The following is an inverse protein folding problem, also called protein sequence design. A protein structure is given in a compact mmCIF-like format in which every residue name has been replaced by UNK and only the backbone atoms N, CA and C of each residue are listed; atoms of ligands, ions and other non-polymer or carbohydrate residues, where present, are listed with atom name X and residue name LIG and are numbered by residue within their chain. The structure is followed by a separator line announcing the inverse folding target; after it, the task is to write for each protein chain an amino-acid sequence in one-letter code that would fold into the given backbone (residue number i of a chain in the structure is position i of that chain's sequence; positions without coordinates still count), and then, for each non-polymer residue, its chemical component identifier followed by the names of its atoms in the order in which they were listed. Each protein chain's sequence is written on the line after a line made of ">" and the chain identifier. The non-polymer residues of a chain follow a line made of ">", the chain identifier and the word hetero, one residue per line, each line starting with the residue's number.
data_IF_333471810625
#
_entry.id   IF_333471810625
#
_cell.length_a   1.000
_cell.length_b   1.000
_cell.length_c   1.000
_cell.angle_alpha   90.00
_cell.angle_beta   90.00
_cell.angle_gamma   90.00
#
_symmetry.space_group_name_H-M   'P 1'
#
loop_
_entity.id
_entity.type
_entity.pdbx_description
1 polymer ?
#
# COMPACT_ATOMS: atom_id res chain seq x y z
N UNK A 1 3.02 10.06 -0.66
CA UNK A 1 3.38 9.27 0.21
C UNK A 1 3.65 9.87 1.54
N UNK A 2 2.85 9.80 2.64
CA UNK A 2 2.60 10.58 3.58
C UNK A 2 4.08 9.66 4.55
N UNK A 3 3.81 8.40 4.86
CA UNK A 3 4.49 7.30 5.51
C UNK A 3 4.86 5.99 5.00
N UNK A 4 5.94 5.75 5.40
CA UNK A 4 6.11 4.12 4.99
C UNK A 4 6.42 3.27 6.70
N UNK A 5 6.40 2.02 6.61
CA UNK A 5 6.54 1.21 7.12
C UNK A 5 7.23 -0.17 6.98
N UNK A 6 8.65 -0.70 7.08
CA UNK A 6 8.59 -1.80 6.61
C UNK A 6 9.44 -3.03 7.77
N UNK A 7 8.72 -3.91 7.45
CA UNK A 7 9.12 -5.39 8.69
C UNK A 7 10.18 -6.18 7.80
N UNK A 8 11.63 -6.00 7.71
CA UNK A 8 12.13 -7.33 6.87
C UNK A 8 11.79 -8.60 7.49
N UNK A 9 11.72 -9.61 7.20
CA UNK A 9 11.68 -10.96 7.46
C UNK A 9 12.74 -12.03 7.12
N UNK A 10 13.73 -12.09 5.91
CA UNK A 10 14.29 -12.53 5.35
C UNK A 10 15.64 -11.99 4.46
N UNK A 11 16.26 -12.14 4.44
CA UNK A 11 17.51 -11.43 3.38
C UNK A 11 16.77 -12.04 1.78
N UNK A 12 16.67 -11.25 0.84
CA UNK A 12 16.96 -11.17 -0.23
C UNK A 12 17.93 -11.26 -1.18
N UNK A 13 18.15 -12.07 -2.37
CA UNK A 13 19.42 -12.40 -2.87
C UNK A 13 19.25 -11.92 -4.32
N UNK A 14 20.35 -11.95 -4.97
CA UNK A 14 20.09 -11.59 -6.46
C UNK A 14 19.65 -12.78 -7.06
N UNK A 15 18.73 -12.74 -8.19
CA UNK A 15 18.74 -13.63 -9.21
C UNK A 15 17.05 -13.45 -8.90
N UNK A 16 16.99 -13.68 -7.03
CA UNK A 16 15.79 -14.15 -7.13
C UNK A 16 14.11 -13.34 -7.77
N UNK A 17 13.13 -14.32 -8.29
CA UNK A 17 12.11 -13.58 -8.37
C UNK A 17 10.88 -13.30 -7.40
N UNK A 18 10.45 -11.96 -6.91
CA UNK A 18 9.65 -11.64 -5.87
C UNK A 18 8.18 -11.64 -6.55
N UNK A 19 7.25 -12.09 -5.65
CA UNK A 19 5.70 -12.00 -5.56
C UNK A 19 5.55 -10.78 -4.64
N UNK A 20 5.10 -9.61 -5.22
CA UNK A 20 4.70 -8.20 -4.50
C UNK A 20 2.82 -8.18 -4.52
N UNK A 21 2.17 -9.09 -3.33
CA UNK A 21 1.08 -8.07 -3.07
C UNK A 21 0.64 -7.26 -2.49
N UNK A 22 -0.41 -6.68 -3.08
CA UNK A 22 -1.21 -5.41 -2.67
C UNK A 22 -2.27 -5.49 -2.14
N UNK A 23 -2.94 -5.12 -1.30
CA UNK A 23 -3.80 -4.89 -0.69
C UNK A 23 -4.46 -3.20 0.11
N UNK A 24 -5.41 -2.37 -0.38
CA UNK A 24 -5.86 -1.66 0.21
C UNK A 24 -6.42 -1.83 1.68
N UNK A 25 -5.86 -1.00 2.88
CA UNK A 25 -6.24 -1.20 4.11
C UNK A 25 -6.73 0.52 4.65
N UNK A 26 -7.02 0.97 5.80
CA UNK A 26 -7.59 1.93 6.34
C UNK A 26 -8.16 2.91 5.49
N UNK A 27 -9.22 3.10 4.67
CA UNK A 27 -9.80 3.65 3.20
C UNK A 27 -10.42 4.24 4.04
N UNK A 28 -10.01 6.12 3.73
CA UNK A 28 -10.48 6.88 4.15
C UNK A 28 -10.89 8.21 2.88
N UNK A 29 -11.67 9.28 3.34
CA UNK A 29 -12.15 10.28 2.48
C UNK A 29 -11.06 10.99 1.54
N UNK A 30 -10.00 10.95 2.37
CA UNK A 30 -9.00 11.55 1.36
C UNK A 30 -7.22 10.61 1.08
N UNK A 31 -7.42 9.02 1.58
CA UNK A 31 -6.42 8.37 1.20
C UNK A 31 -6.59 7.05 1.99
N UNK A 32 -5.50 6.49 1.70
CA UNK A 32 -5.39 5.01 2.52
C UNK A 32 -4.30 4.37 2.67
N UNK A 33 -3.97 3.32 3.05
CA UNK A 33 -2.58 2.87 3.39
C UNK A 33 -3.09 1.62 2.15
N UNK A 34 -1.63 1.06 1.45
CA UNK A 34 -1.55 0.26 0.72
C UNK A 34 -0.14 -0.87 1.61
N UNK A 35 -1.04 -2.08 1.81
CA UNK A 35 -0.28 -3.16 2.45
C UNK A 35 0.24 -3.94 1.70
N UNK A 36 1.70 -4.62 1.98
CA UNK A 36 2.48 -5.31 0.87
C UNK A 36 3.00 -6.35 0.95
N UNK A 37 2.67 -7.79 0.82
CA UNK A 37 3.25 -8.68 0.95
C UNK A 37 4.28 -9.32 0.01
N UNK A 38 5.57 -9.16 0.32
CA UNK A 38 6.43 -9.66 -0.34
C UNK A 38 7.03 -11.31 -0.29
N UNK A 39 7.09 -12.03 -0.89
CA UNK A 39 7.99 -13.23 -1.04
C UNK A 39 8.46 -13.28 -2.45
N UNK A 40 9.33 -14.79 -2.00
CA UNK A 40 10.28 -15.29 -2.66
C UNK A 40 9.13 -16.23 -4.06
N UNK A 41 9.48 -15.93 -4.80
CA UNK A 41 8.22 -17.24 -5.78
C UNK A 41 8.70 -18.60 -6.02
N UNK A 42 10.09 -18.91 -5.64
CA UNK A 42 10.19 -20.13 -6.17
C UNK A 42 10.17 -20.91 -4.84
N UNK A 43 9.83 -19.76 -3.61
CA UNK A 43 10.07 -21.00 -2.10
C UNK A 43 8.37 -20.51 -1.15
N UNK A 44 8.01 -19.46 -1.77
CA UNK A 44 6.81 -18.80 -0.98
C UNK A 44 7.38 -17.83 0.59
N UNK A 45 8.94 -18.11 0.25
CA UNK A 45 9.05 -17.44 1.68
C UNK A 45 8.94 -15.81 1.89
N UNK A 46 8.49 -15.65 3.05
CA UNK A 46 7.93 -14.17 3.20
C UNK A 46 9.49 -13.41 3.27
N UNK A 47 9.80 -12.38 2.36
CA UNK A 47 10.96 -11.40 2.75
C UNK A 47 10.85 -10.15 3.24
N UNK A 48 9.73 -9.54 3.52
CA UNK A 48 8.92 -8.15 4.04
C UNK A 48 7.78 -7.95 4.03
N UNK A 49 7.39 -7.41 4.88
CA UNK A 49 5.97 -6.55 5.23
C UNK A 49 6.17 -5.36 5.28
N UNK A 50 5.35 -4.68 3.83
CA UNK A 50 5.37 -2.77 3.96
C UNK A 50 4.26 -2.27 4.24
N UNK A 51 3.72 -1.44 4.81
CA UNK A 51 3.05 -0.60 4.94
C UNK A 51 2.60 0.91 4.04
N UNK A 52 2.20 1.70 3.22
CA UNK A 52 2.19 2.91 3.03
C UNK A 52 1.32 3.51 3.19
N UNK A 53 1.25 4.94 3.93
CA UNK A 53 0.01 5.86 3.97
C UNK A 53 -0.02 6.60 2.79
N UNK A 54 -1.28 6.74 1.87
CA UNK A 54 -1.19 7.92 0.74
C UNK A 54 -2.17 8.54 0.92
N UNK A 55 -2.14 9.56 0.76
CA UNK A 55 -3.10 10.81 0.47
C UNK A 55 -3.45 11.42 -1.11
N UNK A 56 -4.26 11.76 -1.35
CA UNK A 56 -4.41 12.74 -2.55
C UNK A 56 -4.52 14.18 -2.78
N UNK A 57 -3.69 15.01 -3.38
CA UNK A 57 -3.37 16.27 -3.43
C UNK A 57 -3.16 16.78 -4.36
N UNK A 58 -4.21 17.83 -4.55
CA UNK A 58 -3.86 18.56 -5.88
C UNK A 58 -2.70 19.90 -6.09
N UNK A 59 -1.59 19.84 -6.26
CA UNK A 59 -0.54 20.73 -6.75
C UNK A 59 -1.14 21.80 -7.11
N UNK A 60 -1.75 22.28 -7.70
CA UNK A 60 -2.47 23.27 -8.83
C UNK A 60 -2.58 24.45 -7.45
N UNK A 61 -4.01 23.90 -6.42
CA UNK A 61 -4.04 24.61 -5.49
C UNK A 61 -3.67 24.02 -4.08
N UNK A 62 -2.24 23.40 -4.23
CA UNK A 62 -1.80 23.38 -3.29
C UNK A 62 -2.70 22.82 -1.68
N UNK A 63 -3.39 21.76 -1.99
CA UNK A 63 -4.01 21.43 -0.79
C UNK A 63 -4.31 19.83 -0.71
N UNK A 64 -4.45 18.97 0.30
CA UNK A 64 -5.48 17.40 -0.06
C UNK A 64 -6.36 17.61 -0.44
N UNK A 65 -6.99 17.06 -0.97
CA UNK A 65 -8.03 16.51 -1.55
C UNK A 65 -8.69 15.41 -1.13
N UNK A 66 -10.15 15.12 -1.70
CA UNK A 66 -10.81 14.08 -1.80
C UNK A 66 -10.42 12.63 -2.92
N UNK A 67 -10.33 11.84 -2.58
CA UNK A 67 -9.61 10.42 -3.15
C UNK A 67 -10.64 10.27 -4.76
N UNK A 68 -9.91 10.39 -5.81
CA UNK A 68 -10.86 10.21 -7.15
C UNK A 68 -11.66 9.31 -7.01
N UNK A 69 -12.91 9.09 -7.71
CA UNK A 69 -14.00 8.36 -7.66
C UNK A 69 -13.75 7.05 -8.35
N UNK A 70 -12.42 7.18 -9.03
CA UNK A 70 -11.84 6.03 -9.98
C UNK A 70 -11.08 4.74 -9.32
N UNK A 71 -10.07 5.79 -8.14
CA UNK A 71 -9.38 5.21 -7.42
C UNK A 71 -10.20 4.52 -6.50
N UNK A 72 -11.25 4.80 -6.01
CA UNK A 72 -12.10 4.74 -5.03
C UNK A 72 -13.23 3.48 -4.96
N UNK A 73 -13.36 3.25 -6.79
CA UNK A 73 -13.91 2.73 -7.24
C UNK A 73 -13.01 0.84 -7.00
N UNK A 74 -11.87 1.10 -7.27
CA UNK A 74 -10.99 -0.39 -6.98
C UNK A 74 -10.55 -0.85 -5.72
N UNK A 75 -10.15 0.54 -4.89
CA UNK A 75 -9.70 0.14 -3.72
C UNK A 75 -10.96 -0.13 -2.53
N UNK A 76 -12.05 -0.30 -2.99
CA UNK A 76 -13.32 -0.42 -1.95
C UNK A 76 -13.95 0.48 -1.13
N UNK A 77 -14.81 0.15 -0.35
CA UNK A 77 -15.57 1.53 0.34
C UNK A 77 -14.80 1.48 1.96
N UNK A 78 -14.82 2.53 2.55
CA UNK A 78 -14.27 2.66 3.67
C UNK A 78 -14.45 1.79 4.94
N UNK A 79 -13.88 0.62 5.42
CA UNK A 79 -14.00 -0.31 6.22
C UNK A 79 -14.46 0.66 7.30
N UNK A 80 -15.20 0.17 8.35
CA UNK A 80 -16.17 0.51 9.30
C UNK A 80 -15.09 0.77 10.45
N UNK A 81 -14.70 1.50 11.16
CA UNK A 81 -14.07 1.92 12.35
C UNK A 81 -15.32 0.87 13.36
N UNK A 82 -14.43 -0.06 13.71
CA UNK A 82 -15.23 -0.53 15.18
C UNK A 82 -14.08 -0.09 16.24
#
# INVERSE_FOLDING_TARGET
>A
MVDAAIVYRAEGRHGMTLAVEIAPDDVRTRGCDLLYRISDVATGREIARVKTGIVFFDYGARRVVSMPAAFRAVVGAPAHAG
#
